data_IF_374333243416
#
_entry.id   IF_374333243416
#
_cell.length_a   1.000
_cell.length_b   1.000
_cell.length_c   1.000
_cell.angle_alpha   90.00
_cell.angle_beta   90.00
_cell.angle_gamma   90.00
#
_symmetry.space_group_name_H-M   'P 1'
#
loop_
_entity.id
_entity.type
_entity.pdbx_description
1 polymer ?
#
# COMPACT_ATOMS: atom_id res chain seq x y z
N UNK A 1 -4.92 11.47 8.15
CA UNK A 1 -5.97 10.84 8.44
C UNK A 1 -6.15 9.67 7.53
N UNK A 2 -6.43 10.28 6.26
CA UNK A 2 -6.72 9.02 5.28
C UNK A 2 -5.93 7.59 5.28
N UNK A 3 -4.89 7.60 6.07
CA UNK A 3 -3.88 5.95 5.62
C UNK A 3 -4.17 5.33 6.74
N UNK A 4 -5.02 6.05 7.77
CA UNK A 4 -5.11 5.27 9.42
C UNK A 4 -6.54 4.76 8.75
N UNK A 5 -7.14 5.54 8.55
CA UNK A 5 -9.30 5.10 7.83
C UNK A 5 -8.57 4.07 6.36
N UNK A 6 -7.27 4.28 5.71
CA UNK A 6 -7.59 3.05 5.06
C UNK A 6 -6.84 1.20 5.57
N UNK A 7 -6.30 1.50 6.94
CA UNK A 7 -5.36 0.75 7.25
C UNK A 7 -7.09 0.26 8.23
N UNK A 8 -7.96 0.87 8.99
CA UNK A 8 -8.95 0.28 9.41
C UNK A 8 -9.69 -0.40 8.81
N UNK A 9 -10.08 0.05 7.42
CA UNK A 9 -11.08 0.05 6.40
C UNK A 9 -10.51 -1.51 6.09
N UNK A 10 -9.12 -1.77 6.14
CA UNK A 10 -8.59 -3.24 5.44
C UNK A 10 -8.81 -4.53 6.26
N UNK A 11 -8.44 -3.63 7.99
CA UNK A 11 -8.24 -4.69 9.05
C UNK A 11 -10.27 -5.02 9.04
N UNK A 12 -11.32 -4.28 8.84
CA UNK A 12 -12.41 -4.41 9.27
C UNK A 12 -12.70 -5.56 7.99
N UNK A 13 -12.55 -5.45 6.71
CA UNK A 13 -12.80 -6.17 5.45
C UNK A 13 -12.00 -7.23 5.60
N UNK A 14 -11.05 -7.76 6.19
CA UNK A 14 -10.41 -8.70 6.59
C UNK A 14 -10.48 -9.92 7.78
N UNK A 15 -11.60 -8.78 8.54
CA UNK A 15 -11.88 -9.75 9.54
C UNK A 15 -12.86 -10.14 9.48
N UNK A 16 -13.88 -10.09 8.40
CA UNK A 16 -14.86 -10.48 7.86
C UNK A 16 -14.53 -11.97 6.95
N UNK A 17 -13.76 -12.11 6.31
CA UNK A 17 -12.98 -13.36 5.86
C UNK A 17 -13.05 -14.47 6.90
N UNK A 18 -11.86 -13.84 7.73
CA UNK A 18 -11.30 -14.17 8.95
C UNK A 18 -12.90 -15.62 9.74
N UNK A 19 -13.52 -14.67 10.27
CA UNK A 19 -14.42 -15.28 10.73
C UNK A 19 -15.84 -16.03 10.05
N UNK A 20 -15.42 -15.45 8.63
CA UNK A 20 -16.17 -16.25 7.28
C UNK A 20 -15.59 -17.58 7.34
N UNK A 21 -14.09 -18.02 7.83
CA UNK A 21 -13.46 -18.67 7.15
C UNK A 21 -13.47 -19.96 8.41
N UNK A 22 -13.13 -19.48 9.71
CA UNK A 22 -13.54 -20.12 11.23
C UNK A 22 -14.64 -20.60 11.05
N UNK A 23 -15.93 -19.85 10.46
CA UNK A 23 -17.08 -20.71 10.39
C UNK A 23 -17.20 -21.75 10.04
N UNK A 24 -16.54 -22.24 8.41
CA UNK A 24 -15.97 -22.69 7.86
C UNK A 24 -15.73 -24.41 8.55
N UNK A 25 -14.64 -23.50 9.24
CA UNK A 25 -13.85 -24.87 9.78
C UNK A 25 -14.33 -25.45 11.31
N UNK A 26 -15.22 -24.55 11.78
CA UNK A 26 -16.13 -25.12 13.26
C UNK A 26 -16.78 -25.85 12.67
N UNK A 27 -17.73 -25.90 11.52
CA UNK A 27 -18.59 -26.70 10.99
C UNK A 27 -18.49 -27.39 9.43
N UNK A 28 -17.52 -28.05 9.11
CA UNK A 28 -17.21 -28.33 8.00
C UNK A 28 -18.24 -29.37 7.64
N UNK A 29 -18.77 -30.16 7.98
CA UNK A 29 -20.28 -30.67 7.62
C UNK A 29 -21.38 -30.39 7.37
N UNK A 30 -21.80 -29.38 8.18
CA UNK A 30 -23.10 -28.31 8.11
C UNK A 30 -22.50 -27.69 6.58
N UNK A 31 -21.35 -27.23 6.28
CA UNK A 31 -20.60 -26.51 4.76
C UNK A 31 -20.77 -27.63 4.15
N UNK A 32 -20.34 -28.55 4.09
CA UNK A 32 -20.35 -29.33 2.66
C UNK A 32 -21.20 -29.72 2.20
N UNK A 33 -22.73 -29.64 3.50
CA UNK A 33 -24.07 -30.24 3.11
C UNK A 33 -24.61 -29.09 2.17
N UNK A 34 -24.71 -27.93 2.94
CA UNK A 34 -25.08 -26.69 2.06
C UNK A 34 -24.24 -26.37 0.63
N UNK A 35 -23.05 -26.69 0.73
CA UNK A 35 -22.62 -26.86 -0.97
C UNK A 35 -23.02 -27.92 -1.95
N UNK A 36 -23.37 -28.85 -1.42
CA UNK A 36 -24.10 -29.94 -2.08
C UNK A 36 -25.63 -29.77 -2.40
N UNK A 37 -26.10 -29.46 -1.41
CA UNK A 37 -27.68 -28.83 -1.71
C UNK A 37 -27.75 -27.43 -2.55
N UNK A 38 -27.10 -26.82 -2.71
CA UNK A 38 -27.21 -25.40 -3.82
C UNK A 38 -26.15 -25.54 -4.81
N UNK A 39 -25.40 -26.45 -4.98
CA UNK A 39 -24.48 -26.62 -6.18
C UNK A 39 -24.00 -27.95 -6.48
N UNK A 40 -24.09 -27.88 -7.65
CA UNK A 40 -23.21 -29.39 -8.49
C UNK A 40 -21.78 -29.53 -7.72
N UNK A 41 -21.14 -28.66 -6.79
CA UNK A 41 -19.65 -29.03 -6.40
C UNK A 41 -19.91 -29.54 -5.21
N UNK A 42 -18.55 -30.70 -5.18
CA UNK A 42 -18.50 -31.49 -3.79
C UNK A 42 -18.65 -30.47 -2.80
N UNK A 43 -18.77 -31.09 -1.82
CA UNK A 43 -18.82 -30.63 0.04
C UNK A 43 -17.56 -30.69 0.43
N UNK A 44 -16.78 -31.65 -0.61
CA UNK A 44 -15.42 -31.75 0.16
C UNK A 44 -14.53 -30.49 -0.24
N UNK A 45 -15.27 -29.23 -0.81
CA UNK A 45 -14.43 -28.00 -0.86
C UNK A 45 -14.64 -26.75 0.19
N UNK A 46 -16.13 -27.40 1.19
CA UNK A 46 -15.94 -26.47 2.69
C UNK A 46 -14.58 -26.25 3.24
N UNK A 47 -13.38 -27.29 3.45
CA UNK A 47 -12.56 -26.96 4.22
C UNK A 47 -11.71 -26.03 3.23
N UNK A 48 -11.20 -26.57 1.99
CA UNK A 48 -10.46 -25.40 1.85
C UNK A 48 -10.61 -24.02 1.07
N UNK A 49 -11.74 -23.90 0.91
CA UNK A 49 -12.95 -23.02 1.42
C UNK A 49 -12.15 -22.09 2.44
N UNK A 50 -12.79 -22.71 3.18
CA UNK A 50 -12.72 -22.12 4.91
C UNK A 50 -10.58 -21.37 5.02
N UNK A 51 -10.16 -22.74 5.02
CA UNK A 51 -8.42 -22.07 4.75
C UNK A 51 -8.20 -21.14 3.94
N UNK A 52 -9.05 -21.11 2.35
CA UNK A 52 -8.41 -20.05 1.85
C UNK A 52 -8.88 -18.55 2.07
N UNK A 53 -9.92 -18.50 2.54
CA UNK A 53 -11.15 -17.10 3.41
C UNK A 53 -9.72 -16.68 4.44
N UNK A 54 -9.43 -17.61 5.57
CA UNK A 54 -8.66 -17.55 6.56
C UNK A 54 -7.30 -16.52 6.06
N UNK A 55 -6.48 -17.09 5.65
CA UNK A 55 -5.50 -17.26 4.73
C UNK A 55 -5.37 -15.91 4.16
N UNK A 56 -6.19 -15.64 3.30
CA UNK A 56 -6.12 -14.49 1.94
C UNK A 56 -6.80 -13.31 3.41
N UNK A 57 -7.55 -13.51 3.91
CA UNK A 57 -8.47 -12.48 4.94
C UNK A 57 -6.81 -12.26 6.02
N UNK A 58 -6.15 -12.78 6.42
CA UNK A 58 -4.74 -12.55 7.28
C UNK A 58 -4.06 -11.98 6.19
N UNK A 59 -3.60 -12.29 4.99
CA UNK A 59 -2.86 -11.28 4.01
C UNK A 59 -3.26 -10.15 3.58
N UNK A 60 -4.46 -10.12 3.17
CA UNK A 60 -5.34 -8.83 3.45
C UNK A 60 -4.78 -7.97 4.73
N UNK A 61 -4.74 -8.24 5.62
CA UNK A 61 -4.57 -7.87 6.89
C UNK A 61 -3.59 -7.17 7.34
N UNK A 62 -2.41 -8.38 7.03
CA UNK A 62 -0.98 -8.18 7.18
C UNK A 62 -0.71 -6.77 6.15
N UNK A 63 -1.43 -6.37 5.14
CA UNK A 63 -1.14 -5.63 3.96
C UNK A 63 0.05 -5.91 3.29
N UNK A 64 0.59 -7.39 2.96
CA UNK A 64 1.14 -8.11 2.14
C UNK A 64 0.73 -8.25 1.31
N UNK A 65 1.34 -8.47 -0.50
CA UNK A 65 0.73 -8.20 -1.44
C UNK A 65 -0.72 -7.34 -1.54
N UNK A 66 -1.49 -6.34 -1.26
CA UNK A 66 -2.99 -5.99 -0.72
C UNK A 66 -3.45 -6.19 -2.55
N UNK A 67 -3.02 -5.77 -3.28
CA UNK A 67 -3.84 -5.87 -4.65
C UNK A 67 -3.89 -7.43 -4.75
N UNK A 68 -3.28 -8.11 -4.70
CA UNK A 68 -3.17 -9.61 -5.24
C UNK A 68 -4.58 -10.19 -4.13
N UNK A 69 -4.71 -9.94 -3.02
CA UNK A 69 -4.96 -10.33 -1.95
C UNK A 69 -7.02 -9.79 -2.79
N UNK A 70 -6.52 -8.32 -2.99
CA UNK A 70 -8.10 -7.54 -2.84
C UNK A 70 -8.57 -8.67 -4.15
N UNK A 71 -7.73 -8.46 -5.39
CA UNK A 71 -8.22 -9.18 -6.60
C UNK A 71 -8.95 -10.92 -6.28
N UNK A 72 -8.17 -11.44 -5.69
CA UNK A 72 -8.81 -13.12 -5.38
C UNK A 72 -9.71 -13.30 -4.80
N UNK A 73 -9.66 -11.98 -3.42
CA UNK A 73 -11.17 -12.08 -2.69
C UNK A 73 -12.03 -11.68 -3.43
N UNK A 74 -11.87 -10.59 -4.31
CA UNK A 74 -13.35 -10.04 -5.05
C UNK A 74 -13.58 -11.23 -5.54
N UNK A 75 -13.11 -12.17 -7.02
CA UNK A 75 -13.30 -13.22 -7.39
C UNK A 75 -14.14 -14.11 -6.70
N UNK A 76 -13.26 -14.57 -5.64
CA UNK A 76 -13.77 -15.30 -4.46
C UNK A 76 -15.21 -15.29 -4.07
N UNK A 77 -15.18 -13.44 -3.87
CA UNK A 77 -16.57 -13.45 -3.39
C UNK A 77 -17.56 -13.32 -4.19
N UNK A 78 -17.60 -12.63 -5.07
CA UNK A 78 -18.02 -12.78 -6.52
C UNK A 78 -18.94 -14.17 -6.77
N UNK A 79 -17.95 -14.90 -6.91
CA UNK A 79 -18.30 -16.40 -7.15
C UNK A 79 -19.00 -17.15 -6.09
N UNK A 80 -19.10 -17.43 -4.59
CA UNK A 80 -20.18 -17.78 -3.73
C UNK A 80 -21.24 -16.74 -4.04
N UNK A 81 -20.91 -15.33 -4.44
CA UNK A 81 -22.11 -14.78 -4.28
C UNK A 81 -22.92 -15.04 -5.16
N UNK A 82 -22.91 -15.18 -6.58
CA UNK A 82 -23.51 -16.11 -7.33
C UNK A 82 -24.06 -17.24 -7.38
N UNK A 83 -23.20 -17.95 -6.90
CA UNK A 83 -23.44 -19.43 -6.63
C UNK A 83 -24.46 -19.57 -6.21
N UNK A 84 -24.73 -19.02 -4.94
CA UNK A 84 -25.51 -19.61 -3.58
C UNK A 84 -26.43 -18.45 -3.05
N UNK A 85 -26.62 -16.82 -3.61
CA UNK A 85 -27.75 -16.35 -3.47
C UNK A 85 -28.64 -15.30 -4.45
N UNK A 86 -28.43 -16.10 -5.50
CA UNK A 86 -29.20 -16.21 -6.97
C UNK A 86 -30.68 -15.51 -6.12
N UNK A 87 -31.25 -16.32 -5.66
CA UNK A 87 -32.95 -16.00 -5.43
C UNK A 87 -33.29 -14.97 -4.72
N UNK A 88 -32.97 -13.54 -5.26
CA UNK A 88 -33.59 -12.25 -4.56
C UNK A 88 -34.78 -12.30 -4.01
N UNK A 89 -35.56 -13.04 -4.41
CA UNK A 89 -36.73 -12.97 -3.89
C UNK A 89 -37.25 -13.27 -2.70
N UNK A 90 -36.28 -14.01 -2.07
CA UNK A 90 -35.50 -14.47 -0.52
C UNK A 90 -35.41 -12.60 0.44
N UNK A 91 -35.76 -12.33 1.08
CA UNK A 91 -35.48 -11.09 1.63
C UNK A 91 -34.14 -11.57 2.57
N UNK A 92 -33.50 -12.60 3.00
CA UNK A 92 -32.36 -13.18 3.51
C UNK A 92 -31.56 -12.94 2.64
N UNK A 93 -31.76 -13.85 1.45
CA UNK A 93 -30.59 -14.05 0.36
C UNK A 93 -29.96 -12.95 -0.44
N UNK A 94 -31.36 -11.86 0.01
CA UNK A 94 -30.87 -10.21 -1.17
C UNK A 94 -30.14 -10.07 -0.08
N UNK A 95 -30.04 -10.05 1.45
CA UNK A 95 -29.35 -9.21 2.38
C UNK A 95 -28.04 -9.50 2.23
N UNK A 96 -27.76 -11.17 2.21
CA UNK A 96 -26.09 -11.64 1.91
C UNK A 96 -26.21 -11.21 0.36
N UNK A 97 -26.56 -11.07 -0.19
CA UNK A 97 -25.98 -10.50 -1.69
C UNK A 97 -25.48 -9.23 -1.21
N UNK A 98 -26.46 -8.58 -1.29
CA UNK A 98 -25.87 -6.62 -0.85
C UNK A 98 -24.82 -6.73 0.29
N UNK A 99 -24.42 -7.42 0.89
CA UNK A 99 -23.01 -7.57 2.08
C UNK A 99 -22.24 -7.83 1.27
N UNK A 100 -22.42 -9.12 0.33
CA UNK A 100 -21.34 -9.57 -0.52
C UNK A 100 -20.96 -8.34 -1.58
N UNK A 101 -21.83 -7.54 -1.76
CA UNK A 101 -21.67 -6.50 -3.22
C UNK A 101 -20.63 -5.02 -2.24
N UNK A 102 -21.45 -5.02 -1.33
CA UNK A 102 -20.71 -3.80 -0.03
C UNK A 102 -19.00 -4.77 0.27
N UNK A 103 -18.76 -5.92 0.42
CA UNK A 103 -17.53 -6.23 0.67
C UNK A 103 -16.91 -6.19 -0.88
N UNK A 104 -17.58 -6.08 -1.75
CA UNK A 104 -16.46 -6.34 -3.11
C UNK A 104 -16.24 -4.53 -3.67
N UNK A 105 -17.70 -3.82 -2.72
CA UNK A 105 -16.82 -2.48 -2.94
C UNK A 105 -15.64 -2.09 -2.27
N UNK A 106 -15.42 -2.57 -0.99
CA UNK A 106 -14.61 -2.18 0.07
C UNK A 106 -13.17 -2.90 -0.30
N UNK A 107 -13.52 -3.76 -1.51
CA UNK A 107 -12.31 -4.53 -1.57
C UNK A 107 -11.70 -3.98 -2.87
N UNK A 108 -12.53 -3.48 -3.94
CA UNK A 108 -12.16 -2.42 -4.87
C UNK A 108 -11.31 -1.12 -4.47
N UNK A 109 -11.88 -0.75 -3.58
CA UNK A 109 -10.94 0.53 -2.56
C UNK A 109 -9.73 0.09 -2.36
N UNK A 110 -9.22 -0.63 -1.85
CA UNK A 110 -8.15 -2.04 -1.21
C UNK A 110 -7.22 -1.65 -2.63
N UNK A 111 -8.03 -2.32 -3.32
CA UNK A 111 -7.02 -2.63 -4.27
C UNK A 111 -6.58 -1.23 -5.13
N UNK A 112 -7.46 -0.50 -4.87
CA UNK A 112 -7.08 1.22 -5.88
C UNK A 112 -6.17 1.90 -4.56
N UNK A 113 -6.08 1.67 -3.29
CA UNK A 113 -5.50 2.47 -2.61
C UNK A 113 -4.41 0.92 -2.30
N UNK A 114 -4.01 -0.04 -2.70
CA UNK A 114 -2.89 -0.71 -1.90
C UNK A 114 -1.65 -0.58 -2.03
N UNK A 115 -1.37 0.82 -2.40
CA UNK A 115 -0.15 1.49 -2.84
C UNK A 115 0.48 2.39 -1.34
N UNK A 116 -0.39 2.86 -0.65
CA UNK A 116 0.06 3.59 0.53
C UNK A 116 1.15 3.21 1.06
N UNK A 117 2.06 1.98 0.55
CA UNK A 117 3.12 1.11 0.97
C UNK A 117 4.55 2.06 -0.12
N UNK A 118 4.19 2.29 -1.36
CA UNK A 118 4.84 3.30 -1.90
C UNK A 118 5.64 4.06 -1.45
N UNK A 119 5.16 4.85 -0.18
CA UNK A 119 6.07 5.79 0.62
C UNK A 119 7.43 5.48 0.85
N UNK A 120 8.30 4.34 0.77
CA UNK A 120 9.22 3.99 0.23
C UNK A 120 10.38 4.61 -1.19
N UNK A 121 9.34 5.32 -1.80
CA UNK A 121 9.94 5.63 -3.51
C UNK A 121 10.09 7.26 -2.57
N UNK A 122 8.99 7.80 -1.83
CA UNK A 122 8.76 9.71 -1.65
C UNK A 122 9.69 9.66 -0.52
N UNK A 123 10.77 8.76 0.24
CA UNK A 123 11.75 9.09 1.23
C UNK A 123 13.31 8.61 -0.17
N UNK A 124 13.10 8.24 -0.90
CA UNK A 124 14.24 8.19 -1.67
C UNK A 124 14.26 9.80 -2.75
N UNK A 125 13.07 10.29 -3.24
CA UNK A 125 13.32 11.81 -3.41
C UNK A 125 13.47 12.42 -3.03
N UNK A 126 13.01 12.48 -1.63
CA UNK A 126 13.89 13.62 -0.59
C UNK A 126 15.06 13.37 -0.36
N UNK A 127 15.37 12.31 0.36
CA UNK A 127 17.27 12.13 0.02
C UNK A 127 17.79 12.06 -1.29
N UNK A 128 17.35 11.77 -2.14
CA UNK A 128 18.00 12.41 -3.55
C UNK A 128 17.99 14.08 -3.75
N UNK A 129 17.10 14.48 -3.31
CA UNK A 129 17.02 16.26 -3.34
C UNK A 129 17.70 16.73 -2.36
N UNK A 130 17.86 16.18 -1.16
CA UNK A 130 18.70 16.74 -0.16
C UNK A 130 20.63 16.51 -0.25
N UNK A 131 20.61 15.20 -0.98
CA UNK A 131 21.81 14.80 -1.20
C UNK A 131 22.32 15.57 -2.37
N UNK A 132 21.29 16.32 -3.39
CA UNK A 132 21.40 17.22 -4.69
C UNK A 132 21.57 18.17 -4.22
N UNK A 133 20.65 18.78 -3.09
CA UNK A 133 21.19 20.27 -2.71
C UNK A 133 22.23 20.55 -1.75
N UNK A 134 22.93 19.49 -0.86
CA UNK A 134 24.19 19.12 -0.02
C UNK A 134 25.47 19.46 -0.83
N UNK A 135 25.28 18.52 -2.66
CA UNK A 135 26.73 18.57 -3.39
C UNK A 135 26.42 20.09 -4.00
N UNK A 136 25.33 20.99 -4.18
CA UNK A 136 25.27 21.87 -4.67
C UNK A 136 25.96 23.18 -4.20
N UNK A 137 25.64 22.91 -2.62
CA UNK A 137 25.94 24.00 -1.77
C UNK A 137 27.62 23.84 -1.62
N UNK A 138 27.84 22.73 -1.38
CA UNK A 138 29.49 22.46 -1.10
C UNK A 138 29.95 22.93 -3.08
N UNK A 139 29.28 22.65 -3.80
CA UNK A 139 30.05 23.79 -4.92
C UNK A 139 30.21 25.27 -5.12
N UNK A 140 28.99 25.48 -4.65
CA UNK A 140 28.62 27.05 -4.22
C UNK A 140 30.24 27.24 -3.65
N UNK A 141 30.04 26.76 -1.91
CA UNK A 141 31.07 27.31 -1.40
C UNK A 141 32.36 27.23 -2.04
N UNK A 142 32.81 26.48 -2.56
CA UNK A 142 34.35 26.16 -3.58
C UNK A 142 34.46 27.29 -4.89
N UNK A 143 33.42 27.27 -5.31
CA UNK A 143 32.77 28.49 -6.20
C UNK A 143 33.65 29.81 -5.83
N UNK A 144 32.35 30.39 -4.72
CA UNK A 144 32.81 31.34 -3.92
C UNK A 144 34.42 31.46 -2.89
N UNK A 145 34.82 30.17 -2.61
CA UNK A 145 36.15 30.43 -1.75
C UNK A 145 37.07 30.29 -3.07
N UNK A 146 36.94 29.93 -4.20
CA UNK A 146 37.95 30.34 -4.84
C UNK A 146 37.74 31.83 -5.54
N UNK A 147 36.55 31.94 -5.87
CA UNK A 147 36.75 33.51 -5.97
C UNK A 147 36.97 34.29 -4.80
N UNK A 148 36.95 34.33 -3.40
CA UNK A 148 37.62 35.38 -2.60
C UNK A 148 39.01 34.97 -3.07
N UNK A 149 39.57 33.49 -3.27
CA UNK A 149 41.37 33.72 -3.24
C UNK A 149 42.13 34.31 -4.18
N UNK A 150 41.48 34.68 -5.45
CA UNK A 150 41.61 35.57 -6.88
C UNK A 150 41.34 36.53 -6.40
N UNK A 151 40.16 36.98 -6.03
CA UNK A 151 39.93 38.45 -5.40
C UNK A 151 41.41 38.93 -4.09
N UNK A 152 41.59 38.38 -3.50
CA UNK A 152 42.75 38.43 -2.52
C UNK A 152 44.48 38.61 -3.06
N UNK A 153 44.39 37.53 -3.85
CA UNK A 153 45.96 37.39 -5.18
C UNK A 153 45.70 38.78 -5.88
N UNK A 154 45.18 38.88 -6.52
CA UNK A 154 44.56 40.47 -7.53
C UNK A 154 44.24 41.77 -6.68
N UNK A 155 44.09 41.69 -5.05
CA UNK A 155 44.37 43.19 -4.47
C UNK A 155 46.08 42.78 -4.08
N UNK A 156 46.80 41.91 -3.60
CA UNK A 156 47.83 41.92 -3.07
C UNK A 156 48.94 42.42 -4.41
N UNK A 157 48.51 42.00 -5.33
CA UNK A 157 49.41 42.58 -6.80
C UNK A 157 49.34 43.76 -7.26
N UNK A 158 47.99 44.58 -6.57
CA UNK A 158 47.94 46.03 -7.02
C UNK A 158 48.24 47.10 -5.63
N UNK A 159 48.44 46.79 -4.69
CA UNK A 159 49.30 46.80 -3.95
C UNK A 159 50.85 47.02 -3.32
N UNK A 160 51.08 46.80 -4.67
CA UNK A 160 52.97 47.03 -5.14
C UNK A 160 53.41 47.88 -5.42
N UNK A 161 52.70 49.47 -5.44
CA UNK A 161 53.45 50.28 -5.53
C UNK A 161 54.72 50.64 -5.39
N UNK A 162 56.06 51.06 -5.86
CA UNK A 162 57.36 51.23 -5.66
C UNK A 162 57.15 52.17 -4.83
N UNK A 163 57.41 51.89 -3.31
CA UNK A 163 57.63 53.38 -2.51
C UNK A 163 59.40 53.65 -2.79
N UNK A 164 59.22 54.86 -3.61
CA UNK A 164 60.94 55.50 -3.45
C UNK A 164 61.29 56.33 -3.08
N UNK A 165 61.72 56.21 -2.14
CA UNK A 165 62.28 57.46 -1.17
C UNK A 165 63.20 58.64 -1.02
N UNK A 166 62.79 59.57 -0.36
CA UNK A 166 63.55 60.65 -0.55
C UNK A 166 65.21 60.89 -0.36
N UNK A 167 65.85 61.61 -1.55
CA UNK A 167 67.39 61.94 -0.97
C UNK A 167 67.65 63.08 -1.20
N UNK A 168 68.26 63.28 -0.26
CA UNK A 168 69.24 64.99 0.68
C UNK A 168 69.48 65.33 -0.40
#
# INVERSE_FOLDING_TARGET
MATLAAIIGRICIAVLFVLAGIGKLMDPAGTAQYISAHTTFSGQLAVPAGVFEIVAGLVLASGFMTRLAAVVLIGFTAFVTVLFHNQITDPQVAQQALKNLAIIGGLLMVFAYGQVRGTLGSWRERDRAHDAEVRAARAEGRAEGAEHVATHDTAVVHEERPVDRPRL
#
